data_IF_334213793065
#
_entry.id   IF_334213793065
#
_cell.length_a   1.000
_cell.length_b   1.000
_cell.length_c   1.000
_cell.angle_alpha   90.00
_cell.angle_beta   90.00
_cell.angle_gamma   90.00
#
_symmetry.space_group_name_H-M   'P 1'
#
loop_
_entity.id
_entity.type
_entity.pdbx_description
1 polymer ?
#
# COMPACT_ATOMS: atom_id res chain seq x y z
N UNK A 1 -0.60 5.57 16.18
CA UNK A 1 -0.36 4.50 15.27
C UNK A 1 1.30 4.21 15.29
N UNK A 2 1.69 4.74 15.77
CA UNK A 2 3.56 4.42 16.08
C UNK A 2 3.98 2.73 16.44
N UNK A 3 2.76 2.07 17.91
CA UNK A 3 2.77 0.84 17.82
C UNK A 3 2.23 -0.13 16.70
N UNK A 4 2.38 0.17 15.89
CA UNK A 4 1.96 -1.05 14.13
C UNK A 4 3.30 -0.99 13.41
N UNK A 5 4.28 0.10 13.51
CA UNK A 5 5.04 0.59 13.11
C UNK A 5 5.66 -0.54 11.96
N UNK A 6 6.26 -1.79 12.81
CA UNK A 6 6.47 -3.34 12.25
C UNK A 6 5.68 -4.38 12.46
N UNK A 7 4.17 -3.67 12.27
CA UNK A 7 3.01 -4.76 11.89
C UNK A 7 2.33 -4.05 10.21
N UNK A 8 2.35 -2.76 10.05
CA UNK A 8 1.94 -2.61 8.47
C UNK A 8 3.00 -2.60 7.71
N UNK A 9 2.98 -3.71 6.19
CA UNK A 9 3.61 -3.01 5.31
C UNK A 9 3.74 -1.77 4.61
N UNK A 10 2.88 -1.12 5.04
CA UNK A 10 2.79 0.40 4.63
C UNK A 10 2.51 1.68 5.57
N UNK A 11 3.27 1.20 6.70
CA UNK A 11 2.93 2.63 7.97
C UNK A 11 2.85 3.72 7.39
N UNK A 12 3.84 4.18 6.94
CA UNK A 12 3.75 5.71 6.32
C UNK A 12 2.73 6.34 5.80
N UNK A 13 1.73 5.73 4.50
CA UNK A 13 0.53 5.83 4.37
C UNK A 13 -0.58 5.76 5.30
N UNK A 14 -0.50 4.94 6.50
CA UNK A 14 -1.49 4.85 6.90
C UNK A 14 -1.31 6.26 8.20
N UNK A 15 -0.07 6.42 8.57
CA UNK A 15 0.40 7.41 9.52
C UNK A 15 0.13 8.63 8.95
N UNK A 16 0.26 9.08 7.64
CA UNK A 16 0.25 10.23 6.77
C UNK A 16 -1.25 10.27 6.57
N UNK A 17 -2.18 9.50 6.22
CA UNK A 17 -3.28 9.53 6.01
C UNK A 17 -4.38 9.48 7.24
N UNK A 18 -5.34 10.69 6.82
CA UNK A 18 -6.75 10.79 7.43
C UNK A 18 -7.58 9.53 6.49
N UNK A 19 -8.13 8.95 8.03
CA UNK A 19 -9.27 7.77 7.73
C UNK A 19 -10.28 8.26 6.31
N UNK A 20 -10.46 9.37 5.99
CA UNK A 20 -12.05 9.60 5.03
C UNK A 20 -10.84 9.79 3.92
N UNK A 21 -9.76 10.13 3.53
CA UNK A 21 -8.67 10.14 2.37
C UNK A 21 -8.34 8.41 2.13
N UNK A 22 -8.77 7.51 2.76
CA UNK A 22 -7.85 6.11 2.69
C UNK A 22 -8.39 5.65 1.79
N UNK A 23 -7.63 5.62 0.18
CA UNK A 23 -8.11 4.86 -0.89
C UNK A 23 -6.34 3.88 -1.41
N UNK A 24 -7.12 2.92 -2.13
CA UNK A 24 -6.42 2.19 -2.74
C UNK A 24 -5.36 2.23 -3.83
N UNK A 25 -5.08 2.97 -4.54
CA UNK A 25 -4.24 3.38 -5.46
C UNK A 25 -3.29 4.08 -5.15
N UNK A 26 -3.83 5.20 -3.70
CA UNK A 26 -2.52 5.67 -3.07
C UNK A 26 -1.64 5.06 -2.13
N UNK A 27 -2.49 3.93 -1.74
CA UNK A 27 -2.08 2.92 -0.95
C UNK A 27 -0.89 2.23 -2.08
N UNK A 28 -1.40 1.80 -2.75
CA UNK A 28 -0.84 1.04 -4.25
C UNK A 28 0.95 2.20 -4.35
N UNK A 29 0.40 3.15 -5.04
CA UNK A 29 1.74 3.86 -5.24
C UNK A 29 2.63 4.13 -3.96
N UNK A 30 2.03 3.95 -3.04
CA UNK A 30 3.57 4.43 -1.42
C UNK A 30 3.70 2.90 -1.64
N UNK A 31 3.26 2.04 -1.75
CA UNK A 31 4.16 0.93 -1.21
C UNK A 31 4.84 0.52 -2.00
N UNK A 32 4.51 1.04 -3.76
CA UNK A 32 5.63 1.02 -4.65
C UNK A 32 6.47 2.14 -4.72
N UNK A 33 7.02 3.20 -4.29
CA UNK A 33 7.74 4.33 -4.17
C UNK A 33 8.91 3.78 -2.73
N UNK A 34 8.70 2.61 -2.52
CA UNK A 34 9.12 2.19 -0.88
C UNK A 34 9.93 0.38 -1.03
N UNK A 35 9.01 -0.17 -1.77
CA UNK A 35 9.46 -1.38 -2.10
C UNK A 35 9.32 -1.91 -3.68
N UNK A 36 10.03 -2.67 -3.80
CA UNK A 36 9.42 -3.25 -5.69
C UNK A 36 8.20 -4.28 -4.87
N UNK A 37 7.23 -4.02 -5.61
CA UNK A 37 6.00 -5.09 -5.31
C UNK A 37 5.23 -5.19 -7.11
N UNK A 38 4.50 -6.05 -6.67
CA UNK A 38 3.37 -6.63 -7.68
C UNK A 38 2.04 -6.38 -7.46
N UNK A 39 1.32 -6.11 -8.42
CA UNK A 39 0.00 -5.64 -7.70
C UNK A 39 -0.97 -6.76 -6.98
N UNK A 40 -0.55 -8.74 -7.08
CA UNK A 40 -0.98 -9.21 -6.21
C UNK A 40 -0.74 -9.40 -4.51
N UNK A 41 1.20 -8.98 -4.39
CA UNK A 41 1.52 -8.59 -3.21
C UNK A 41 1.05 -7.53 -2.47
N UNK A 42 1.26 -6.21 -3.59
CA UNK A 42 0.37 -4.92 -2.56
C UNK A 42 -0.88 -5.26 -2.28
N UNK A 43 -1.64 -5.78 -2.59
CA UNK A 43 -3.37 -6.25 -2.35
C UNK A 43 -3.42 -7.22 -0.95
N UNK A 44 -2.49 -8.01 -1.37
CA UNK A 44 -2.61 -8.86 0.00
C UNK A 44 -1.87 -8.16 1.19
N UNK A 45 -0.77 -7.63 0.99
CA UNK A 45 -0.52 -6.41 1.87
C UNK A 45 -1.72 -5.34 2.58
N UNK A 46 -2.25 -5.03 1.60
CA UNK A 46 -3.49 -3.95 1.83
C UNK A 46 -4.14 -4.94 2.68
N UNK A 47 -4.98 -6.06 2.31
CA UNK A 47 -5.69 -6.93 2.82
C UNK A 47 -5.50 -6.65 4.44
N UNK A 48 -4.05 -7.19 4.27
CA UNK A 48 -3.40 -7.80 5.59
C UNK A 48 -3.09 -6.50 6.75
N UNK A 49 -3.08 -5.17 6.11
CA UNK A 49 -2.99 -3.97 6.86
C UNK A 49 -4.57 -3.48 7.51
N UNK A 50 -5.21 -3.40 6.79
CA UNK A 50 -6.71 -3.58 7.07
C UNK A 50 -7.28 -4.02 8.13
N UNK A 51 -6.59 -5.61 8.29
CA UNK A 51 -6.88 -6.72 9.52
C UNK A 51 -6.32 -6.17 10.45
N UNK A 52 -5.08 -5.95 10.14
CA UNK A 52 -4.39 -5.07 11.72
C UNK A 52 -4.68 -4.04 12.49
N UNK A 53 -5.28 -3.10 11.67
CA UNK A 53 -5.86 -1.79 12.15
C UNK A 53 -7.33 -1.93 12.30
N UNK A 54 -8.09 -2.77 11.94
CA UNK A 54 -9.51 -3.28 12.20
C UNK A 54 -9.53 -3.43 14.35
N UNK A 55 -8.61 -4.68 13.88
CA UNK A 55 -8.33 -5.23 15.28
C UNK A 55 -7.60 -4.38 16.07
N UNK A 56 -6.61 -3.11 16.27
CA UNK A 56 -5.66 -2.10 17.15
C UNK A 56 -6.73 -0.98 17.48
N UNK A 57 -7.82 -0.93 16.30
CA UNK A 57 -8.44 -0.01 16.19
C UNK A 57 -10.01 -0.33 16.59
N UNK A 58 -10.81 -0.99 17.17
CA UNK A 58 -12.29 -1.35 17.09
C UNK A 58 -12.95 -0.57 17.46
N UNK A 59 -12.87 0.35 18.31
CA UNK A 59 -13.34 1.08 18.68
C UNK A 59 -13.67 2.75 18.19
N UNK A 60 -12.65 2.75 17.12
CA UNK A 60 -12.35 3.89 15.70
C UNK A 60 -13.66 3.63 14.75
N UNK A 61 -14.57 4.00 15.47
CA UNK A 61 -16.00 4.52 14.07
C UNK A 61 -15.59 4.75 12.58
N UNK A 62 -14.70 5.65 12.79
CA UNK A 62 -14.67 6.76 11.53
C UNK A 62 -13.43 5.66 10.72
N UNK A 63 -12.69 5.55 11.57
CA UNK A 63 -11.47 4.14 11.04
C UNK A 63 -12.29 3.00 10.42
N UNK A 64 -13.30 2.35 11.08
CA UNK A 64 -13.87 1.17 10.77
C UNK A 64 -14.50 1.03 9.53
N UNK A 65 -15.21 2.19 9.06
CA UNK A 65 -15.90 2.68 8.39
C UNK A 65 -15.22 2.69 7.22
N UNK A 66 -14.07 3.91 6.76
CA UNK A 66 -13.20 3.85 5.88
C UNK A 66 -12.44 2.44 5.85
N UNK A 67 -12.13 1.46 6.54
CA UNK A 67 -11.55 0.54 6.87
C UNK A 67 -12.46 -0.49 5.32
N UNK A 68 -13.34 -0.46 5.87
CA UNK A 68 -14.73 -1.34 5.38
C UNK A 68 -15.08 -1.00 3.79
N UNK A 69 -14.85 0.39 3.48
CA UNK A 69 -14.84 1.27 1.90
C UNK A 69 -13.96 1.08 1.41
N UNK A 70 -12.96 0.54 1.68
CA UNK A 70 -11.81 0.28 0.95
C UNK A 70 -11.76 -1.11 0.70
N UNK A 71 -12.06 -2.24 1.87
CA UNK A 71 -12.16 -3.36 1.98
C UNK A 71 -13.30 -4.01 0.68
N UNK A 72 -14.35 -2.99 0.91
CA UNK A 72 -15.40 -3.33 -0.02
C UNK A 72 -14.80 -3.14 -1.82
N UNK A 73 -13.79 -1.72 -1.79
CA UNK A 73 -13.48 -1.54 -3.40
C UNK A 73 -12.53 -2.37 -3.56
N UNK A 74 -11.51 -3.36 -2.80
CA UNK A 74 -10.69 -3.97 -2.89
C UNK A 74 -11.03 -5.60 -3.81
N UNK A 75 -12.41 -5.61 -3.45
CA UNK A 75 -13.13 -6.78 -3.94
C UNK A 75 -13.72 -6.57 -5.24
N UNK A 76 -14.43 -5.27 -5.42
CA UNK A 76 -14.22 -4.70 -7.32
C UNK A 76 -13.30 -4.00 -7.84
N UNK A 77 -11.97 -4.51 -7.59
CA UNK A 77 -10.68 -3.52 -7.91
C UNK A 77 -10.75 -3.55 -9.30
N UNK A 78 -11.21 -4.41 -10.01
CA UNK A 78 -11.00 -4.97 -11.49
C UNK A 78 -12.02 -3.96 -12.25
N UNK A 79 -12.88 -3.28 -11.75
CA UNK A 79 -13.59 -1.85 -12.29
C UNK A 79 -13.45 -0.58 -11.96
N UNK A 80 -11.94 -0.73 -11.00
CA UNK A 80 -11.39 0.67 -10.69
C UNK A 80 -10.38 0.78 -12.31
N UNK A 81 -10.73 1.67 -12.57
CA UNK A 81 -10.01 1.55 -14.37
C UNK A 81 -8.52 3.20 -13.57
N UNK A 82 -8.82 3.74 -12.48
CA UNK A 82 -7.75 4.58 -11.89
C UNK A 82 -6.74 3.37 -11.78
N UNK A 83 -7.06 2.69 -10.50
CA UNK A 83 -6.47 1.61 -10.34
C UNK A 83 -5.65 0.80 -10.96
N UNK A 84 -6.44 0.33 -12.37
CA UNK A 84 -6.24 -0.44 -13.50
C UNK A 84 -5.23 0.09 -14.28
N UNK A 85 -5.51 1.32 -14.59
CA UNK A 85 -4.04 2.61 -15.51
C UNK A 85 -3.09 2.91 -14.68
N UNK A 86 -3.05 3.05 -13.11
CA UNK A 86 -1.77 2.76 -12.35
C UNK A 86 -0.76 1.57 -12.72
N UNK A 87 -1.32 0.37 -12.06
CA UNK A 87 -0.67 -0.88 -12.42
C UNK A 87 -0.55 -0.64 -14.07
N UNK A 88 -0.99 -0.89 -15.06
CA UNK A 88 -0.61 -0.93 -16.08
C UNK A 88 0.38 -0.12 -16.38
N UNK A 89 0.58 1.05 -16.06
CA UNK A 89 1.59 2.32 -16.44
C UNK A 89 2.73 2.35 -15.38
N UNK A 90 2.23 3.60 -13.63
CA UNK A 90 3.02 3.96 -13.54
C UNK A 90 3.96 3.02 -12.20
N UNK A 91 2.98 2.06 -12.16
CA UNK A 91 3.96 0.93 -11.36
C UNK A 91 5.17 0.27 -12.02
N UNK A 92 4.63 -0.22 -13.42
CA UNK A 92 6.08 -0.61 -14.54
C UNK A 92 6.93 0.44 -14.06
N UNK A 93 6.72 1.26 -14.01
CA UNK A 93 8.23 2.90 -14.24
C UNK A 93 9.09 2.67 -12.68
N UNK A 94 7.94 2.62 -11.97
CA UNK A 94 8.45 2.68 -10.34
C UNK A 94 9.18 1.24 -9.96
N UNK A 95 8.50 -0.12 -10.58
CA UNK A 95 9.24 -1.33 -10.24
C UNK A 95 10.77 -1.09 -10.99
N UNK A 96 10.79 -0.58 -12.20
CA UNK A 96 11.88 -0.68 -12.92
C UNK A 96 13.37 0.55 -12.02
N UNK A 97 12.93 1.96 -11.59
CA UNK A 97 13.50 2.31 -10.89
C UNK A 97 13.96 1.60 -9.80
N UNK A 98 13.29 1.34 -8.74
CA UNK A 98 13.69 0.57 -7.66
C UNK A 98 14.62 -0.93 -7.78
N UNK A 99 14.51 -1.50 -8.81
CA UNK A 99 15.23 -2.45 -9.25
C UNK A 99 16.86 -1.88 -9.36
N UNK A 100 16.52 -0.69 -10.39
CA UNK A 100 18.11 0.10 -10.60
C UNK A 100 18.60 0.62 -9.36
N UNK A 101 18.09 0.90 -8.62
CA UNK A 101 18.47 1.37 -6.90
C UNK A 101 18.79 0.32 -6.29
N UNK A 102 18.55 -0.69 -6.81
CA UNK A 102 19.04 -2.14 -5.76
C UNK A 102 20.13 -2.74 -6.26
N UNK A 103 20.20 -2.59 -7.51
CA UNK A 103 21.49 -3.02 -8.62
C UNK A 103 22.84 -1.74 -8.31
N UNK A 104 22.56 -1.12 -8.22
CA UNK A 104 23.55 0.12 -7.83
C UNK A 104 23.81 -0.14 -6.49
N UNK A 105 23.18 0.01 -5.45
CA UNK A 105 23.82 -0.58 -3.82
C UNK A 105 24.13 -1.73 -4.15
N UNK A 106 23.66 -2.84 -4.58
CA UNK A 106 24.53 -3.95 -4.77
C UNK A 106 25.64 -4.28 -4.87
N UNK A 107 26.09 -3.45 -6.13
CA UNK A 107 27.26 -3.09 -6.39
C UNK A 107 28.40 -2.22 -5.54
N UNK A 108 27.98 -0.99 -4.89
CA UNK A 108 28.38 -0.28 -4.11
C UNK A 108 29.09 -0.94 -3.05
N UNK A 109 28.16 -1.95 -2.71
CA UNK A 109 28.81 -2.80 -1.16
C UNK A 109 29.55 -4.24 -1.84
N UNK A 110 29.60 -4.36 -2.75
CA UNK A 110 30.46 -5.47 -3.74
C UNK A 110 31.91 -4.90 -3.35
N UNK A 111 32.35 -3.36 -3.48
CA UNK A 111 33.48 -3.01 -2.99
C UNK A 111 34.21 -1.90 -1.99
#
# INVERSE_FOLDING_TARGET
MERLKDKLFNFDYWNATIPNQYDITFYDLKLCQTTPTTKQCAHKALSTDIQTLKSAFPDNKDMIKSLNRIDKKLSGISRDTVNVNFWKTTAVKLWDEQMKRIEIEASNKAR
#
